data_IF_929476445715
#
_entry.id   IF_929476445715
#
_cell.length_a   1.000
_cell.length_b   1.000
_cell.length_c   1.000
_cell.angle_alpha   90.00
_cell.angle_beta   90.00
_cell.angle_gamma   90.00
#
_symmetry.space_group_name_H-M   'P 1'
#
loop_
_entity.id
_entity.type
_entity.pdbx_description
1 polymer ?
#
# COMPACT_ATOMS: atom_id res chain seq x y z
N UNK A 1 6.69 -22.50 9.30
CA UNK A 1 5.92 -21.93 9.47
C UNK A 1 5.38 -20.82 8.42
N UNK A 2 3.95 -20.73 7.88
CA UNK A 2 3.75 -19.87 6.98
C UNK A 2 4.15 -18.46 7.47
N UNK A 3 4.79 -17.74 7.41
CA UNK A 3 4.40 -16.57 8.52
C UNK A 3 3.23 -15.84 7.50
N UNK A 4 2.40 -14.99 8.19
CA UNK A 4 1.10 -14.15 7.38
C UNK A 4 1.70 -13.34 6.70
N UNK A 5 1.35 -12.91 5.76
CA UNK A 5 1.48 -11.95 4.48
C UNK A 5 1.06 -10.38 5.02
N UNK A 6 1.54 -8.82 4.88
CA UNK A 6 0.38 -8.02 5.20
C UNK A 6 0.76 -7.00 4.34
N UNK A 7 0.24 -6.27 3.37
CA UNK A 7 0.45 -5.04 2.48
C UNK A 7 0.17 -3.62 3.08
N UNK A 8 1.00 -3.23 3.45
CA UNK A 8 0.52 -1.68 4.06
C UNK A 8 1.24 -0.73 3.01
N UNK A 9 0.10 -0.01 2.27
CA UNK A 9 0.69 1.35 1.64
C UNK A 9 0.89 2.54 2.49
N UNK A 10 1.72 3.24 1.86
CA UNK A 10 2.05 4.66 2.33
C UNK A 10 3.45 4.79 3.57
N UNK A 11 4.16 3.70 3.33
CA UNK A 11 5.11 3.57 4.54
C UNK A 11 6.43 4.15 4.21
N UNK A 12 6.61 5.47 3.71
CA UNK A 12 7.82 6.39 3.48
C UNK A 12 7.80 7.05 4.93
N UNK A 13 7.07 7.26 5.73
CA UNK A 13 6.92 8.04 6.55
C UNK A 13 5.77 7.45 7.57
N UNK A 14 5.83 7.88 8.58
CA UNK A 14 4.83 8.34 9.72
C UNK A 14 4.43 7.11 10.25
N UNK A 15 2.88 6.52 10.26
CA UNK A 15 1.85 5.70 10.46
C UNK A 15 2.23 4.59 9.66
N UNK A 16 2.38 4.72 8.68
CA UNK A 16 2.71 3.38 7.76
C UNK A 16 4.20 2.90 7.98
N UNK A 17 5.21 4.09 8.26
CA UNK A 17 6.43 3.03 8.38
C UNK A 17 6.18 2.61 9.92
N UNK A 18 5.82 3.06 10.77
CA UNK A 18 5.43 2.34 12.32
C UNK A 18 4.53 1.40 12.39
N UNK A 19 3.60 0.90 11.28
CA UNK A 19 2.68 0.29 11.19
C UNK A 19 4.02 -1.09 10.69
N UNK A 20 5.01 -0.99 9.25
CA UNK A 20 5.45 -1.73 8.73
C UNK A 20 6.47 -2.31 9.82
N UNK A 21 7.36 -1.60 10.30
CA UNK A 21 8.42 -2.12 11.24
C UNK A 21 7.87 -2.96 12.38
N UNK A 22 6.66 -2.11 13.25
CA UNK A 22 6.06 -2.96 14.31
C UNK A 22 5.31 -4.41 14.08
N UNK A 23 4.69 -4.37 13.01
CA UNK A 23 4.18 -5.62 12.61
C UNK A 23 5.49 -6.23 11.83
N UNK A 24 6.69 -6.34 11.22
CA UNK A 24 7.86 -7.20 10.97
C UNK A 24 8.36 -7.75 12.02
N UNK A 25 8.41 -6.77 13.42
CA UNK A 25 9.35 -7.49 14.71
C UNK A 25 8.40 -7.88 15.08
N UNK A 26 7.24 -8.17 15.39
CA UNK A 26 5.99 -9.44 15.57
C UNK A 26 5.98 -10.83 14.23
N UNK A 27 6.77 -10.64 13.38
CA UNK A 27 7.19 -12.14 13.07
C UNK A 27 6.01 -11.61 11.72
N UNK A 28 5.35 -11.13 11.27
CA UNK A 28 4.64 -11.15 9.87
C UNK A 28 5.81 -10.67 8.79
N UNK A 29 5.48 -11.24 7.27
CA UNK A 29 6.14 -10.54 6.20
C UNK A 29 5.23 -9.75 5.68
N UNK A 30 6.12 -8.17 5.83
CA UNK A 30 5.82 -6.96 5.66
C UNK A 30 6.13 -6.91 3.84
N UNK A 31 5.24 -6.70 3.46
CA UNK A 31 5.32 -5.81 1.95
C UNK A 31 4.52 -4.39 2.34
N UNK A 32 5.74 -3.64 2.41
CA UNK A 32 5.59 -1.94 2.69
C UNK A 32 5.81 -1.47 1.30
N UNK A 33 4.98 -0.54 0.88
CA UNK A 33 4.55 0.19 -0.36
C UNK A 33 4.54 1.94 -0.07
N UNK A 34 5.65 2.10 -0.72
CA UNK A 34 5.76 3.63 -1.18
C UNK A 34 5.54 4.21 -2.66
N UNK A 35 5.46 5.28 -2.69
CA UNK A 35 4.74 6.21 -3.76
C UNK A 35 6.10 6.38 -4.73
N UNK A 36 7.37 6.36 -4.28
CA UNK A 36 8.64 7.11 -4.98
C UNK A 36 10.14 5.83 -4.66
N UNK A 37 10.13 5.89 -5.92
CA UNK A 37 11.39 4.79 -5.39
C UNK A 37 12.93 4.81 -4.46
N UNK A 38 12.49 5.68 -4.48
CA UNK A 38 14.01 6.58 -3.27
C UNK A 38 13.48 5.84 -2.05
N UNK A 39 12.72 5.68 -1.54
CA UNK A 39 12.27 5.60 -0.45
C UNK A 39 12.70 3.80 -0.17
N UNK A 40 12.53 3.01 -1.36
CA UNK A 40 12.38 1.62 -1.27
C UNK A 40 13.69 0.85 -0.23
N UNK A 41 14.82 1.59 -0.58
CA UNK A 41 16.35 1.22 -0.22
C UNK A 41 15.98 1.71 1.43
N UNK A 42 15.89 2.17 2.03
CA UNK A 42 15.84 2.74 3.32
C UNK A 42 14.62 1.56 4.20
N UNK A 43 13.64 0.86 3.78
CA UNK A 43 12.46 0.16 4.09
C UNK A 43 13.18 -1.30 3.54
N UNK A 44 14.02 -1.63 2.68
CA UNK A 44 15.00 -3.00 2.34
C UNK A 44 15.91 -2.96 3.66
N UNK A 45 16.55 -1.92 3.89
CA UNK A 45 17.87 -2.29 4.57
C UNK A 45 17.10 -3.00 5.91
N UNK A 46 15.81 -1.72 6.62
CA UNK A 46 15.17 -2.27 7.80
C UNK A 46 14.56 -3.89 7.92
N UNK A 47 14.84 -4.58 6.60
CA UNK A 47 14.56 -5.82 6.81
C UNK A 47 13.05 -6.45 6.07
N UNK A 48 12.13 -4.98 5.55
CA UNK A 48 10.68 -4.89 4.75
C UNK A 48 10.86 -5.63 3.38
N UNK A 49 9.99 -5.91 2.94
CA UNK A 49 9.82 -6.03 1.19
C UNK A 49 9.06 -5.16 0.85
N UNK A 50 10.10 -3.89 0.71
CA UNK A 50 9.16 -2.70 -0.16
C UNK A 50 9.21 -2.59 -1.66
N UNK A 51 8.07 -2.16 -2.02
CA UNK A 51 7.57 -2.00 -3.73
C UNK A 51 7.22 -0.56 -3.38
N UNK A 52 7.45 0.28 -4.94
CA UNK A 52 6.97 0.86 -5.09
C UNK A 52 4.90 0.54 -6.03
N UNK A 53 4.32 1.71 -5.21
CA UNK A 53 3.07 1.53 -5.69
C UNK A 53 2.48 3.05 -5.36
N UNK A 54 2.13 3.89 -6.77
CA UNK A 54 1.05 4.70 -6.36
C UNK A 54 -0.34 4.53 -7.38
N UNK A 55 -0.84 4.98 -5.90
CA UNK A 55 -2.60 4.82 -6.14
C UNK A 55 -3.05 5.41 -7.24
N UNK A 56 -2.45 6.34 -7.13
CA UNK A 56 -3.43 7.09 -8.79
C UNK A 56 -3.25 6.22 -10.53
N UNK A 57 -2.47 5.78 -10.63
CA UNK A 57 -1.81 4.93 -11.63
C UNK A 57 -2.33 3.53 -11.43
N UNK A 58 -3.24 3.29 -12.36
CA UNK A 58 -3.89 1.36 -12.31
C UNK A 58 -3.13 0.90 -12.73
N UNK A 59 -2.16 0.91 -13.31
CA UNK A 59 -0.96 -0.17 -13.72
C UNK A 59 -0.03 -0.02 -12.49
N UNK A 60 0.19 0.92 -12.02
CA UNK A 60 1.10 0.49 -10.63
C UNK A 60 0.54 0.23 -10.03
N UNK A 61 -0.53 0.24 -9.41
CA UNK A 61 -1.58 -0.75 -8.48
C UNK A 61 -1.45 -1.90 -8.79
N UNK A 62 -1.69 -2.36 -10.05
CA UNK A 62 -1.43 -4.10 -11.14
C UNK A 62 -0.04 -4.36 -10.74
N UNK A 63 0.52 -3.89 -11.43
CA UNK A 63 2.48 -4.25 -11.06
C UNK A 63 2.64 -4.38 -9.34
N UNK A 64 1.93 -3.87 -8.16
CA UNK A 64 2.29 -3.83 -7.35
C UNK A 64 1.73 -5.33 -6.60
N UNK A 65 0.48 -5.26 -7.06
CA UNK A 65 -0.32 -6.56 -6.86
C UNK A 65 0.41 -8.00 -7.15
N UNK A 66 0.84 -7.73 -8.44
CA UNK A 66 1.44 -8.82 -9.45
C UNK A 66 3.01 -9.19 -8.34
N UNK A 67 3.32 -8.05 -8.27
CA UNK A 67 4.90 -8.40 -7.33
C UNK A 67 4.45 -9.21 -5.99
N UNK A 68 3.55 -8.34 -5.44
CA UNK A 68 3.21 -8.98 -3.90
C UNK A 68 2.62 -10.72 -4.06
N UNK A 69 1.66 -11.06 -5.05
CA UNK A 69 1.36 -12.27 -4.86
C UNK A 69 2.42 -13.45 -5.27
N UNK A 70 3.47 -12.59 -6.60
CA UNK A 70 4.54 -13.63 -6.88
C UNK A 70 5.21 -14.08 -5.22
N UNK A 71 5.50 -13.24 -4.99
CA UNK A 71 6.80 -12.93 -4.00
C UNK A 71 6.14 -14.07 -2.25
N UNK A 72 4.41 -13.95 -2.10
CA UNK A 72 3.98 -14.09 -1.27
C UNK A 72 3.65 -16.03 -1.34
N UNK A 73 3.45 -16.42 -3.14
CA UNK A 73 2.78 -17.47 -3.18
C UNK A 73 1.49 -17.52 -3.28
N UNK A 74 1.04 -16.26 -3.76
CA UNK A 74 -0.66 -16.07 -4.06
C UNK A 74 -0.66 -15.82 -2.80
N UNK A 75 -0.18 -14.97 -1.72
CA UNK A 75 -0.94 -15.41 -0.10
C UNK A 75 -1.16 -13.95 0.36
N UNK A 76 -2.14 -13.33 0.74
CA UNK A 76 -2.00 -12.07 1.45
C UNK A 76 -3.05 -12.75 2.88
N UNK A 77 -2.55 -12.30 3.58
CA UNK A 77 -3.65 -12.28 4.59
C UNK A 77 -3.88 -10.59 5.14
N UNK A 78 -3.61 -9.57 5.25
CA UNK A 78 -3.98 -8.32 5.46
C UNK A 78 -3.60 -7.34 4.56
N UNK A 79 -4.50 -6.36 4.34
CA UNK A 79 -4.04 -5.25 3.41
C UNK A 79 -4.74 -4.10 4.51
N UNK A 80 -3.69 -3.16 4.79
CA UNK A 80 -3.53 -1.87 5.35
C UNK A 80 -3.75 -0.84 4.79
N UNK A 81 -4.94 -0.27 4.38
CA UNK A 81 -5.15 1.22 3.51
C UNK A 81 -4.85 2.52 4.55
N UNK A 82 -3.41 2.19 4.33
CA UNK A 82 -2.92 3.51 5.06
C UNK A 82 -2.53 4.71 4.05
N UNK A 83 -2.12 4.52 2.56
CA UNK A 83 -1.56 5.63 1.74
C UNK A 83 -2.37 6.76 1.50
N UNK A 84 -2.43 7.82 2.01
CA UNK A 84 -3.24 9.15 1.52
C UNK A 84 -2.69 10.27 1.37
N UNK A 85 -2.98 10.82 1.46
CA UNK A 85 -2.74 12.99 1.41
C UNK A 85 -3.76 13.01 1.57
N UNK A 86 -3.65 14.48 2.74
CA UNK A 86 -4.70 15.78 2.35
C UNK A 86 -4.32 16.58 1.92
N UNK A 87 -5.31 17.55 1.14
CA UNK A 87 -5.22 18.67 0.37
C UNK A 87 -5.71 19.91 1.04
N UNK A 88 -5.26 20.64 2.20
CA UNK A 88 -5.64 21.71 3.23
C UNK A 88 -6.01 22.98 2.31
N UNK A 89 -6.84 23.70 2.66
CA UNK A 89 -6.98 25.05 2.07
C UNK A 89 -8.66 24.99 1.97
N UNK A 90 -8.84 26.88 2.02
CA UNK A 90 -10.11 26.99 2.15
C UNK A 90 -10.97 26.26 0.64
N UNK A 91 -12.33 26.31 1.11
CA UNK A 91 -12.65 25.90 0.08
C UNK A 91 -12.88 26.62 -1.23
N UNK A 92 -13.06 28.07 -1.47
CA UNK A 92 -12.86 28.94 -2.41
C UNK A 92 -11.72 28.77 -3.30
N UNK A 93 -10.29 28.50 -2.76
CA UNK A 93 -9.04 28.00 -2.92
C UNK A 93 -8.72 26.70 -4.11
N UNK A 94 -9.89 25.57 -3.74
CA UNK A 94 -9.65 24.42 -3.93
C UNK A 94 -9.94 24.40 -5.04
N UNK A 95 -9.52 23.67 -6.38
CA UNK A 95 -10.08 23.46 -7.70
C UNK A 95 -10.62 22.24 -7.80
N UNK A 96 -11.40 22.26 -8.79
CA UNK A 96 -11.61 20.74 -8.97
C UNK A 96 -10.51 19.56 -9.46
N UNK A 97 -9.77 19.78 -9.76
CA UNK A 97 -8.34 19.42 -10.35
C UNK A 97 -7.68 19.05 -9.07
N UNK A 98 -7.84 19.89 -8.05
CA UNK A 98 -6.86 19.83 -6.53
C UNK A 98 -8.04 18.53 -6.09
N UNK A 99 -9.27 18.52 -5.95
CA UNK A 99 -10.21 17.63 -5.88
C UNK A 99 -9.92 16.34 -6.13
N UNK A 100 -10.03 16.11 -7.47
CA UNK A 100 -9.70 15.26 -8.13
C UNK A 100 -9.02 14.26 -7.83
N UNK A 101 -7.76 14.92 -8.12
CA UNK A 101 -6.51 14.07 -7.60
C UNK A 101 -6.93 13.89 -6.47
N UNK A 102 -7.37 13.90 -5.27
CA UNK A 102 -6.92 13.40 -3.71
C UNK A 102 -8.44 12.20 -3.94
N UNK A 103 -9.37 12.47 -4.95
CA UNK A 103 -10.10 11.13 -4.86
C UNK A 103 -9.36 10.38 -5.61
N UNK A 104 -9.04 10.42 -6.96
CA UNK A 104 -7.84 9.82 -7.44
C UNK A 104 -6.92 9.18 -6.39
N UNK A 105 -6.38 9.39 -5.50
CA UNK A 105 -5.63 8.78 -4.76
C UNK A 105 -6.08 7.78 -3.56
N UNK A 106 -7.39 8.59 -2.67
CA UNK A 106 -7.60 8.34 -1.35
C UNK A 106 -8.46 7.30 -1.46
N UNK A 107 -9.62 7.76 -2.83
CA UNK A 107 -10.63 6.81 -2.85
C UNK A 107 -10.83 5.76 -4.13
N UNK A 108 -10.21 5.97 -5.09
CA UNK A 108 -10.37 5.27 -6.04
C UNK A 108 -9.03 4.18 -5.95
N UNK A 109 -8.19 4.84 -5.91
CA UNK A 109 -6.76 4.13 -5.89
C UNK A 109 -6.91 2.89 -4.79
N UNK A 110 -7.66 3.69 -3.64
CA UNK A 110 -7.61 2.29 -2.75
C UNK A 110 -8.80 1.13 -2.66
N UNK A 111 -10.28 1.70 -3.47
CA UNK A 111 -11.07 0.62 -3.93
C UNK A 111 -10.64 -0.29 -4.77
N UNK A 112 -9.48 0.70 -6.00
CA UNK A 112 -8.95 -0.48 -6.70
C UNK A 112 -8.35 -1.88 -6.19
N UNK A 113 -7.40 -0.99 -5.34
CA UNK A 113 -5.91 -2.15 -4.71
C UNK A 113 -6.59 -2.90 -3.87
N UNK A 114 -7.96 -2.76 -3.18
CA UNK A 114 -8.88 -3.28 -2.32
C UNK A 114 -9.58 -4.46 -2.92
N UNK A 115 -10.27 -3.99 -4.31
CA UNK A 115 -11.03 -5.08 -5.05
C UNK A 115 -9.61 -6.01 -5.53
N UNK A 116 -8.39 -5.80 -5.92
CA UNK A 116 -8.22 -6.69 -6.12
C UNK A 116 -7.21 -7.96 -5.53
N UNK A 117 -7.18 -6.96 -4.06
CA UNK A 117 -7.10 -8.28 -2.73
C UNK A 117 -7.97 -9.39 -1.97
N UNK A 118 -9.13 -8.62 -2.36
CA UNK A 118 -10.46 -9.62 -2.05
C UNK A 118 -10.66 -10.55 -2.72
N UNK A 119 -10.81 -11.13 -3.71
CA UNK A 119 -10.77 -12.74 -4.49
C UNK A 119 -9.40 -13.13 -4.30
N UNK A 120 -8.53 -12.80 -3.86
CA UNK A 120 -7.06 -13.57 -3.22
C UNK A 120 -7.46 -14.09 -1.92
N UNK A 121 -7.99 -12.93 -0.62
CA UNK A 121 -8.28 -13.53 0.58
C UNK A 121 -9.38 -14.29 0.58
N UNK A 122 -10.66 -13.94 -0.44
CA UNK A 122 -11.55 -15.23 0.17
C UNK A 122 -11.45 -16.50 -1.12
N UNK A 123 -10.48 -16.66 -1.84
CA UNK A 123 -10.35 -18.09 -2.26
C UNK A 123 -9.00 -18.56 -1.37
N UNK A 124 -8.60 -18.02 -0.30
CA UNK A 124 -7.97 -18.83 0.92
C UNK A 124 -8.74 -18.73 2.13
N UNK A 125 -10.19 -18.20 2.32
CA UNK A 125 -10.87 -18.17 3.63
C UNK A 125 -9.92 -17.26 4.34
N UNK A 126 -9.50 -16.08 3.70
CA UNK A 126 -8.35 -15.64 5.16
C UNK A 126 -8.87 -13.87 5.16
#
# INVERSE_FOLDING_TARGET
MNQKSVLITGCSTGIGRCLALGLHARGYRVFASVKQEKDIAALRAAGLESLALDLRAPDSIRAAMDEVLARSGGRLYALINNGAYGQPGAVEDLTREALRLQFETNLFGTQELTNRVLPVMRARNE
#
